data_IF_485846474774
#
_entry.id   IF_485846474774
#
_cell.length_a   1.000
_cell.length_b   1.000
_cell.length_c   1.000
_cell.angle_alpha   90.00
_cell.angle_beta   90.00
_cell.angle_gamma   90.00
#
_symmetry.space_group_name_H-M   'P 1'
#
loop_
_entity.id
_entity.type
_entity.pdbx_description
1 polymer ?
#
# COMPACT_ATOMS: atom_id res chain seq x y z
N UNK A 1 19.33 22.88 3.22
CA UNK A 1 18.10 23.26 3.02
C UNK A 1 16.86 22.51 2.68
N UNK A 2 16.84 21.46 4.11
CA UNK A 2 15.62 20.69 3.70
C UNK A 2 14.38 21.38 3.56
N UNK A 3 13.91 21.62 2.81
CA UNK A 3 12.29 22.05 2.45
C UNK A 3 11.52 20.80 3.22
N UNK A 4 11.21 21.34 4.48
CA UNK A 4 9.65 20.94 4.99
C UNK A 4 8.69 21.36 4.71
N UNK A 5 7.92 19.90 4.33
CA UNK A 5 6.91 20.16 3.26
C UNK A 5 5.38 20.44 4.89
N UNK A 6 4.98 21.56 4.22
CA UNK A 6 3.86 22.04 6.12
C UNK A 6 2.76 20.95 5.66
N UNK A 7 2.65 20.40 7.13
CA UNK A 7 2.18 19.18 7.90
C UNK A 7 0.65 19.32 7.10
N UNK A 8 0.10 20.88 6.67
CA UNK A 8 -1.65 21.12 6.73
C UNK A 8 -1.38 20.46 4.61
N UNK A 9 -0.62 20.46 4.71
CA UNK A 9 -0.79 20.39 2.79
C UNK A 9 -0.99 18.43 2.31
N UNK A 10 -0.80 17.56 3.12
CA UNK A 10 -0.51 16.14 2.61
C UNK A 10 -2.35 15.53 3.30
N UNK A 11 -2.79 16.15 1.71
CA UNK A 11 -4.21 15.29 1.64
C UNK A 11 -4.26 14.08 0.89
N UNK A 12 -3.51 12.89 2.26
CA UNK A 12 -3.60 11.65 1.43
C UNK A 12 -5.00 11.19 1.27
N UNK A 13 -4.77 11.03 -0.07
CA UNK A 13 -6.00 9.99 -0.76
C UNK A 13 -5.71 8.65 -0.65
N UNK A 14 -6.68 7.54 -0.58
CA UNK A 14 -6.71 6.49 -0.34
C UNK A 14 -6.30 5.96 -1.92
N UNK A 15 -7.20 6.42 -3.19
CA UNK A 15 -6.71 5.97 -4.50
C UNK A 15 -6.42 7.74 -5.11
N UNK A 16 -5.61 7.87 -5.75
CA UNK A 16 -4.63 8.43 -6.62
C UNK A 16 -4.65 8.69 -8.25
N UNK A 17 -4.81 9.15 -8.71
CA UNK A 17 -4.64 9.36 -10.34
C UNK A 17 -3.38 10.44 -10.40
N UNK A 18 -2.64 9.66 -11.29
CA UNK A 18 -1.26 10.07 -11.63
C UNK A 18 -2.00 11.38 -12.97
N UNK A 19 -1.44 12.12 -12.53
CA UNK A 19 -1.77 13.46 -13.78
C UNK A 19 -0.40 13.50 -14.71
N UNK A 20 0.72 12.68 -14.23
CA UNK A 20 1.78 13.21 -14.74
C UNK A 20 2.60 11.24 -15.02
N UNK A 21 3.53 11.37 -16.14
CA UNK A 21 4.53 10.19 -15.74
C UNK A 21 5.11 10.30 -14.70
N UNK A 22 5.15 8.64 -13.52
CA UNK A 22 5.90 8.33 -12.38
C UNK A 22 6.93 7.99 -13.12
N UNK A 23 7.93 8.10 -11.82
CA UNK A 23 9.73 7.85 -12.10
C UNK A 23 9.81 6.53 -12.06
N UNK A 24 8.68 5.47 -11.38
CA UNK A 24 8.67 3.88 -12.11
C UNK A 24 9.12 3.63 -13.17
N UNK A 25 9.20 2.44 -13.89
CA UNK A 25 9.36 1.78 -15.20
C UNK A 25 7.71 1.72 -15.87
N UNK A 26 7.23 1.00 -14.21
CA UNK A 26 5.75 0.80 -14.95
C UNK A 26 4.78 1.57 -15.78
N UNK A 27 3.56 1.26 -16.68
CA UNK A 27 3.00 2.27 -17.22
C UNK A 27 1.92 2.27 -15.64
N UNK A 28 1.96 3.67 -14.84
CA UNK A 28 1.66 3.56 -13.62
C UNK A 28 0.09 4.53 -14.11
N UNK A 29 -0.98 4.68 -13.53
CA UNK A 29 -1.94 5.61 -13.98
C UNK A 29 -2.86 5.84 -12.70
N UNK A 30 -2.86 4.80 -12.04
CA UNK A 30 -3.02 4.88 -10.47
C UNK A 30 -2.42 4.35 -9.48
N UNK A 31 -2.72 5.02 -8.20
CA UNK A 31 -1.84 4.89 -6.39
C UNK A 31 -2.90 4.52 -5.57
N UNK A 32 -2.90 3.29 -5.06
CA UNK A 32 -3.56 2.93 -3.86
C UNK A 32 -2.96 3.02 -2.83
N UNK A 33 -3.04 3.81 -1.58
CA UNK A 33 -2.44 3.90 -0.36
C UNK A 33 -2.67 2.85 0.67
N UNK A 34 -2.14 2.08 0.89
CA UNK A 34 -2.01 0.51 2.21
C UNK A 34 -1.81 0.97 3.30
N UNK A 35 -0.84 1.71 2.95
CA UNK A 35 -0.02 2.55 4.90
C UNK A 35 0.27 3.85 4.01
N UNK A 36 0.34 4.91 4.69
CA UNK A 36 0.83 6.15 5.38
C UNK A 36 1.07 7.04 7.10
N UNK A 37 2.12 7.16 7.30
CA UNK A 37 2.58 8.14 8.30
C UNK A 37 3.00 9.40 7.49
N UNK A 38 2.05 10.40 8.40
CA UNK A 38 2.79 11.44 8.22
C UNK A 38 3.80 11.86 9.34
N UNK A 39 3.83 11.19 10.27
CA UNK A 39 5.17 11.59 11.22
C UNK A 39 6.47 10.73 10.81
N UNK A 40 6.56 9.85 10.14
CA UNK A 40 7.81 9.44 9.80
C UNK A 40 7.84 9.54 8.17
N UNK A 41 7.05 9.78 7.46
CA UNK A 41 6.36 9.90 5.92
C UNK A 41 6.81 8.50 5.56
N UNK A 42 6.43 7.16 6.56
CA UNK A 42 6.54 6.07 5.88
C UNK A 42 4.96 5.50 5.27
N UNK A 43 5.22 5.30 4.07
CA UNK A 43 4.61 4.45 2.87
C UNK A 43 4.67 3.48 2.51
N UNK A 44 3.05 2.68 2.09
CA UNK A 44 2.77 1.36 0.82
C UNK A 44 1.80 2.09 -0.02
N UNK A 45 2.73 1.63 -1.08
CA UNK A 45 1.82 2.40 -2.22
C UNK A 45 1.55 1.29 -3.39
N UNK A 46 0.67 0.94 -3.29
CA UNK A 46 0.31 0.36 -5.01
C UNK A 46 -0.09 0.88 -6.00
N UNK A 47 0.84 0.46 -7.39
CA UNK A 47 0.16 1.18 -8.03
C UNK A 47 -0.22 0.18 -9.06
N UNK A 48 -0.97 0.96 -10.01
CA UNK A 48 -1.96 0.58 -10.52
C UNK A 48 -2.11 1.15 -12.00
N UNK A 49 -2.20 0.24 -13.39
CA UNK A 49 -2.31 0.70 -14.83
C UNK A 49 -4.03 1.35 -15.08
N UNK A 50 -4.21 1.51 -16.34
CA UNK A 50 -5.24 2.14 -16.45
C UNK A 50 -6.27 1.55 -16.72
N UNK A 51 -6.62 -0.10 -16.55
CA UNK A 51 -7.35 -1.48 -16.22
C UNK A 51 -7.41 -1.53 -14.97
N UNK A 52 -6.73 -0.56 -13.72
CA UNK A 52 -6.90 -0.93 -12.37
C UNK A 52 -5.91 -2.23 -12.42
N UNK A 53 -5.01 -2.75 -13.13
CA UNK A 53 -4.09 -3.95 -13.05
C UNK A 53 -2.98 -3.62 -12.12
N UNK A 54 -2.33 -4.97 -11.23
CA UNK A 54 -1.33 -3.81 -10.49
C UNK A 54 -0.10 -4.00 -10.80
N UNK A 55 0.69 -2.84 -11.34
CA UNK A 55 1.97 -2.71 -11.65
C UNK A 55 2.84 -3.34 -10.97
N UNK A 56 2.68 -3.05 -9.51
CA UNK A 56 3.49 -3.51 -8.34
C UNK A 56 3.47 -2.59 -7.10
N UNK A 57 4.31 -2.41 -5.73
CA UNK A 57 4.44 -1.94 -4.72
C UNK A 57 5.56 -1.20 -4.98
N UNK A 58 4.98 0.16 -3.94
CA UNK A 58 6.60 1.11 -3.66
C UNK A 58 6.43 1.45 -2.01
N UNK A 59 7.85 1.47 -1.48
CA UNK A 59 7.96 1.34 -0.02
C UNK A 59 8.12 2.53 0.49
N UNK A 60 8.29 2.74 1.45
CA UNK A 60 9.17 4.20 2.03
C UNK A 60 10.30 3.58 2.59
N UNK A 61 11.78 4.79 2.65
CA UNK A 61 13.04 3.88 3.01
C UNK A 61 12.62 3.48 4.46
N UNK A 62 11.77 4.41 5.32
CA UNK A 62 11.81 3.76 6.62
C UNK A 62 11.31 2.29 6.53
N UNK A 63 10.11 1.81 6.13
CA UNK A 63 9.83 0.76 5.94
C UNK A 63 10.30 -0.46 5.11
N UNK A 64 11.67 -0.03 4.48
CA UNK A 64 12.22 -1.17 3.81
C UNK A 64 13.62 -1.07 4.53
N UNK A 65 13.96 -0.20 5.68
CA UNK A 65 14.86 -1.02 6.77
C UNK A 65 14.46 -1.69 8.06
N UNK A 66 12.94 -1.94 8.28
CA UNK A 66 12.51 -2.92 8.43
C UNK A 66 12.30 -4.12 8.45
N UNK A 67 12.87 -4.49 6.62
CA UNK A 67 12.74 -5.44 6.11
C UNK A 67 13.54 -6.51 6.90
N UNK A 68 13.79 -7.74 6.51
CA UNK A 68 15.16 -8.46 6.41
C UNK A 68 15.79 -8.54 5.90
N UNK A 69 17.38 -7.96 5.87
CA UNK A 69 18.68 -7.64 4.76
C UNK A 69 18.31 -8.12 3.45
N UNK A 70 18.03 -9.77 3.62
CA UNK A 70 17.70 -10.18 1.98
C UNK A 70 16.42 -9.94 1.38
N UNK A 71 15.60 -9.07 1.85
CA UNK A 71 14.21 -8.44 1.15
C UNK A 71 14.17 -7.28 1.51
N UNK A 72 15.60 -6.52 1.71
CA UNK A 72 15.18 -4.79 1.42
C UNK A 72 15.57 -4.28 0.42
N UNK A 73 14.45 -4.26 -0.43
CA UNK A 73 13.98 -3.41 -1.68
C UNK A 73 12.91 -2.55 -1.60
N UNK A 74 13.14 -1.44 -2.56
CA UNK A 74 12.05 -0.28 -2.37
C UNK A 74 10.98 -1.18 -3.19
N UNK A 75 10.79 -1.78 -4.25
CA UNK A 75 10.30 -2.15 -4.97
C UNK A 75 9.41 -3.53 -5.24
N UNK A 76 8.07 -3.86 -5.03
CA UNK A 76 7.83 -5.25 -5.63
C UNK A 76 6.97 -5.64 -6.23
N UNK A 77 7.14 -6.67 -6.76
CA UNK A 77 6.50 -7.16 -7.96
C UNK A 77 4.85 -7.60 -7.97
N UNK A 78 3.95 -7.58 -8.84
CA UNK A 78 2.45 -8.51 -8.22
C UNK A 78 2.23 -9.41 -7.59
N UNK A 79 2.75 -9.94 -7.85
CA UNK A 79 3.13 -11.58 -6.81
C UNK A 79 3.52 -11.58 -5.45
N UNK A 80 3.81 -10.69 -4.92
CA UNK A 80 5.06 -10.07 -3.83
C UNK A 80 4.04 -9.65 -2.76
N UNK A 81 2.67 -9.32 -3.25
CA UNK A 81 1.79 -9.00 -2.97
C UNK A 81 1.33 -9.51 -1.26
N UNK A 82 1.44 -10.74 -1.09
CA UNK A 82 0.92 -11.54 -0.28
C UNK A 82 2.59 -11.69 0.90
N UNK A 83 3.55 -11.52 1.19
CA UNK A 83 4.58 -11.53 1.11
C UNK A 83 4.32 -9.95 2.31
N UNK A 84 4.21 -8.84 1.07
CA UNK A 84 3.90 -7.41 1.58
C UNK A 84 2.99 -7.17 2.73
N UNK A 85 1.60 -8.01 2.23
CA UNK A 85 0.38 -7.74 3.46
C UNK A 85 0.76 -8.26 4.51
N UNK A 86 2.01 -9.16 4.87
CA UNK A 86 1.89 -10.27 6.30
C UNK A 86 2.92 -9.30 6.71
N UNK A 87 4.22 -8.71 6.38
CA UNK A 87 5.08 -7.49 6.99
C UNK A 87 4.91 -6.70 7.66
N UNK A 88 3.61 -6.47 7.01
CA UNK A 88 3.35 -4.92 7.40
C UNK A 88 1.56 -5.31 8.09
N UNK A 89 0.94 -6.07 8.39
CA UNK A 89 -0.45 -6.22 8.53
C UNK A 89 -1.00 -5.40 9.55
N UNK A 90 -0.19 -5.36 10.36
CA UNK A 90 -0.63 -4.40 11.70
C UNK A 90 -0.70 -2.78 10.65
N UNK A 91 0.08 -2.51 10.38
CA UNK A 91 0.40 -0.92 9.79
C UNK A 91 -0.61 -0.89 8.37
N UNK A 92 -0.99 -1.82 7.75
CA UNK A 92 -1.96 -1.58 6.61
C UNK A 92 -3.01 -1.88 7.36
N UNK A 93 -3.55 -2.66 8.42
CA UNK A 93 -4.91 -2.76 8.56
C UNK A 93 -5.12 -1.72 9.59
N UNK A 94 -4.54 -1.16 10.58
CA UNK A 94 -4.58 0.08 11.28
C UNK A 94 -5.07 1.07 10.19
N UNK A 95 -4.07 1.79 9.35
CA UNK A 95 -4.29 2.66 8.52
C UNK A 95 -5.71 2.94 7.50
N UNK A 96 -5.81 1.27 6.84
CA UNK A 96 -7.16 0.82 6.13
C UNK A 96 -8.72 1.65 7.02
N UNK A 97 -8.37 0.58 8.18
CA UNK A 97 -9.62 1.46 9.02
C UNK A 97 -9.99 2.50 10.27
N UNK A 98 -8.93 3.38 9.68
CA UNK A 98 -8.75 4.89 10.08
C UNK A 98 -9.75 5.86 9.46
N UNK A 99 -9.89 6.80 10.14
CA UNK A 99 -10.94 7.03 9.25
C UNK A 99 -10.51 7.83 7.92
N UNK A 100 -9.20 7.73 7.22
CA UNK A 100 -8.66 8.81 6.18
C UNK A 100 -8.54 7.31 4.99
N UNK A 101 -9.56 6.07 5.52
CA UNK A 101 -10.18 5.43 4.55
C UNK A 101 -11.16 5.45 4.38
N UNK A 102 -12.49 6.17 3.63
CA UNK A 102 -13.96 5.62 3.81
C UNK A 102 -14.25 4.59 3.62
N UNK A 103 -15.47 4.00 4.21
CA UNK A 103 -15.62 2.13 4.15
C UNK A 103 -16.39 2.29 2.66
N UNK A 104 -17.35 2.91 2.15
CA UNK A 104 -18.03 3.30 0.82
C UNK A 104 -16.92 3.48 -0.59
N UNK A 105 -16.37 4.16 -0.20
CA UNK A 105 -14.81 4.37 -1.01
C UNK A 105 -14.14 3.02 -0.96
N UNK A 106 -13.94 2.38 -0.19
CA UNK A 106 -13.51 1.11 -0.49
C UNK A 106 -14.17 -0.09 -1.40
N UNK A 107 -15.28 -0.01 -0.09
CA UNK A 107 -16.23 -1.20 -0.94
C UNK A 107 -16.21 -1.19 -2.46
N UNK A 108 -16.61 0.51 -3.27
CA UNK A 108 -16.57 0.57 -4.58
C UNK A 108 -15.61 0.17 -4.97
N UNK A 109 -14.51 0.07 -4.71
CA UNK A 109 -12.92 -0.12 -5.46
C UNK A 109 -12.91 -1.67 -5.12
N UNK A 110 -13.23 -2.13 -4.09
CA UNK A 110 -12.30 -3.96 -3.99
C UNK A 110 -13.89 -4.29 -4.19
N UNK A 111 -15.21 -4.37 -4.32
CA UNK A 111 -15.68 -4.89 -4.27
C UNK A 111 -16.30 -5.90 -2.86
N UNK A 112 -15.84 -5.38 -2.02
CA UNK A 112 -15.58 -6.19 -0.59
C UNK A 112 -15.57 -5.02 0.68
N UNK A 113 -16.49 -5.34 1.60
CA UNK A 113 -15.91 -4.38 2.83
C UNK A 113 -14.87 -4.85 3.41
N UNK A 114 -14.39 -4.06 3.76
CA UNK A 114 -12.83 -4.05 4.71
C UNK A 114 -13.01 -4.95 5.90
N UNK A 115 -13.72 -5.09 6.54
CA UNK A 115 -14.25 -6.28 7.69
C UNK A 115 -13.98 -7.57 6.70
N UNK A 116 -14.14 -7.86 5.67
CA UNK A 116 -14.62 -9.29 4.83
C UNK A 116 -12.91 -9.33 4.20
N UNK A 117 -12.04 -8.30 3.75
CA UNK A 117 -10.94 -7.88 2.91
C UNK A 117 -9.43 -8.52 4.25
N UNK A 118 -10.19 -7.87 5.49
CA UNK A 118 -9.32 -8.32 6.98
C UNK A 118 -9.46 -8.70 7.70
N UNK A 119 -10.50 -9.34 7.38
CA UNK A 119 -11.31 -10.61 8.24
C UNK A 119 -9.63 -11.71 8.81
N UNK A 120 -9.92 -12.53 9.65
CA UNK A 120 -8.98 -13.58 10.65
C UNK A 120 -8.54 -14.83 9.51
N UNK A 121 -9.93 -14.83 8.82
CA UNK A 121 -10.23 -16.11 7.50
C UNK A 121 -9.38 -15.40 6.34
N UNK A 122 -9.02 -13.89 5.71
CA UNK A 122 -8.51 -14.02 5.11
C UNK A 122 -6.97 -14.09 5.13
N UNK A 123 -6.48 -13.15 6.28
CA UNK A 123 -5.47 -13.04 6.94
C UNK A 123 -4.89 -14.55 6.67
N UNK A 124 -5.41 -15.27 7.79
CA UNK A 124 -4.82 -16.84 7.68
C UNK A 124 -5.15 -17.39 5.92
N UNK A 125 -5.78 -17.06 5.29
CA UNK A 125 -5.05 -17.59 3.92
C UNK A 125 -4.23 -16.90 2.84
N UNK A 126 -3.74 -15.55 3.64
CA UNK A 126 -2.24 -15.37 2.91
C UNK A 126 -1.63 -15.88 3.57
N UNK A 127 -1.09 -16.04 5.17
CA UNK A 127 -0.13 -16.64 5.42
C UNK A 127 -0.25 -18.26 5.07
N UNK A 128 -1.02 -18.71 5.01
CA UNK A 128 -1.29 -20.06 3.98
C UNK A 128 -0.55 -20.00 2.97
N UNK A 129 -0.29 -18.84 2.29
CA UNK A 129 0.26 -18.59 0.56
C UNK A 129 1.67 -18.47 0.98
N UNK A 130 2.29 -18.39 1.89
CA UNK A 130 3.49 -17.94 1.61
C UNK A 130 4.41 -19.20 2.45
N UNK A 131 3.97 -20.51 3.49
CA UNK A 131 4.53 -22.03 3.45
C UNK A 131 4.40 -22.65 1.84
N UNK A 132 3.95 -21.93 0.88
CA UNK A 132 3.89 -22.34 -0.55
C UNK A 132 4.76 -21.60 -1.14
N UNK A 133 5.30 -20.68 -0.78
CA UNK A 133 6.79 -19.94 -2.02
C UNK A 133 8.14 -20.42 -1.23
#
# INVERSE_FOLDING_TARGET
>A
MTKKTPKRDLQITFIHQFKRTTRTEWPDKFRVCWHFNPETLDYIYEHKDEKFITNGFVLSDGLVQQLPEELRKKYFIPSERCLLFLFFELQISEFINSKEVDDFEFENVFGVSKKRYFSLEAIDEWSERIDLL
#
